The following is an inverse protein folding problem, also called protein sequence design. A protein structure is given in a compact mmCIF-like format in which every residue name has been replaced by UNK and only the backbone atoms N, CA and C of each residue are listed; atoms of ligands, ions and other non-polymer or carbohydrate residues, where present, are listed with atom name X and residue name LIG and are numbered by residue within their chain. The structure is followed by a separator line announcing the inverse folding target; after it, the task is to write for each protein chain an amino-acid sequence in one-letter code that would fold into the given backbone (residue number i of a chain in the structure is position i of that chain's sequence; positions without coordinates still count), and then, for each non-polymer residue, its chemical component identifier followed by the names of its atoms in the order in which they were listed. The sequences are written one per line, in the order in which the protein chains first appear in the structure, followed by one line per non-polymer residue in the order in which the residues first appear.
data_IF_750112848167
#
_entry.id   IF_750112848167
#
_cell.length_a   1.000
_cell.length_b   1.000
_cell.length_c   1.000
_cell.angle_alpha   90.00
_cell.angle_beta   90.00
_cell.angle_gamma   90.00
#
_symmetry.space_group_name_H-M   'P 1'
#
loop_
_entity.id
_entity.type
_entity.pdbx_description
1 polymer ?
#
# COMPACT_ATOMS: atom_id res chain seq x y z
N UNK A 1 26.39 -15.90 -64.49
CA UNK A 1 26.53 -15.43 -63.12
C UNK A 1 24.94 -15.31 -62.53
N UNK A 2 23.83 -14.72 -62.66
CA UNK A 2 22.71 -14.33 -62.18
C UNK A 2 21.52 -15.81 -62.48
N UNK A 3 22.11 -16.92 -62.93
CA UNK A 3 21.26 -18.17 -63.14
C UNK A 3 21.77 -19.05 -62.53
N UNK A 4 23.28 -19.12 -61.84
CA UNK A 4 23.72 -19.84 -61.15
C UNK A 4 23.38 -19.42 -59.15
N UNK A 5 23.29 -18.08 -59.40
CA UNK A 5 23.01 -17.10 -58.42
C UNK A 5 21.79 -17.43 -57.55
N UNK A 6 20.56 -17.60 -58.57
CA UNK A 6 18.57 -18.05 -58.59
C UNK A 6 19.04 -19.48 -58.21
N UNK A 7 19.60 -20.48 -58.68
CA UNK A 7 19.57 -21.53 -58.36
C UNK A 7 19.86 -21.78 -57.17
N UNK A 8 21.52 -21.21 -56.63
CA UNK A 8 21.38 -21.51 -54.87
C UNK A 8 20.74 -20.89 -54.03
N UNK A 9 19.97 -19.88 -54.87
CA UNK A 9 18.72 -19.38 -53.79
C UNK A 9 17.48 -20.03 -53.58
N UNK A 10 17.25 -20.53 -54.68
CA UNK A 10 16.26 -21.54 -55.11
C UNK A 10 16.25 -22.91 -54.38
N UNK A 11 17.07 -23.61 -54.46
CA UNK A 11 17.95 -24.59 -53.07
C UNK A 11 17.87 -24.33 -51.77
N UNK A 12 18.46 -23.30 -51.33
CA UNK A 12 18.67 -22.84 -50.07
C UNK A 12 16.67 -22.52 -49.45
N UNK A 13 16.42 -21.80 -50.15
CA UNK A 13 14.73 -21.31 -50.11
C UNK A 13 14.06 -23.23 -50.19
N UNK A 14 14.02 -23.81 -51.03
CA UNK A 14 13.32 -25.32 -50.81
C UNK A 14 13.89 -26.15 -49.62
N UNK A 15 15.23 -25.84 -49.09
CA UNK A 15 15.65 -27.04 -48.07
C UNK A 15 15.40 -26.20 -46.89
N UNK A 16 14.77 -24.58 -46.61
CA UNK A 16 13.99 -23.96 -45.51
C UNK A 16 12.69 -24.40 -46.04
N UNK A 17 12.11 -24.57 -46.70
CA UNK A 17 10.48 -24.79 -46.66
C UNK A 17 10.46 -26.28 -45.96
N UNK A 18 11.29 -27.20 -46.37
CA UNK A 18 11.14 -28.33 -46.21
C UNK A 18 11.46 -28.72 -44.29
N UNK A 19 11.66 -27.99 -43.81
CA UNK A 19 12.42 -27.70 -42.32
C UNK A 19 11.96 -26.60 -41.77
N UNK A 20 10.55 -26.25 -42.36
CA UNK A 20 10.12 -24.68 -41.58
C UNK A 20 8.97 -25.22 -40.67
N UNK A 21 8.68 -26.28 -40.28
CA UNK A 21 8.01 -26.47 -39.01
C UNK A 21 8.88 -26.61 -37.77
N UNK A 22 10.12 -27.34 -37.86
CA UNK A 22 11.15 -27.76 -36.94
C UNK A 22 11.73 -26.39 -36.83
N UNK A 23 12.11 -25.53 -37.89
CA UNK A 23 12.33 -24.24 -37.79
C UNK A 23 11.51 -23.43 -36.89
N UNK A 24 10.11 -23.38 -37.36
CA UNK A 24 8.96 -22.51 -36.33
C UNK A 24 9.00 -22.71 -34.38
N UNK A 25 9.48 -24.33 -34.25
CA UNK A 25 9.59 -24.85 -33.02
C UNK A 25 10.41 -24.12 -32.47
N UNK A 26 11.23 -24.47 -33.05
CA UNK A 26 12.96 -23.88 -32.45
C UNK A 26 12.91 -22.61 -31.90
N UNK A 27 12.72 -21.66 -32.55
CA UNK A 27 11.85 -20.20 -32.47
C UNK A 27 11.22 -20.05 -31.80
N UNK A 28 9.77 -20.56 -31.51
CA UNK A 28 9.14 -20.70 -30.37
C UNK A 28 9.68 -21.24 -29.19
N UNK A 29 10.22 -22.14 -28.75
CA UNK A 29 11.32 -22.23 -27.74
C UNK A 29 12.61 -21.59 -27.40
N UNK A 30 13.25 -20.70 -28.41
CA UNK A 30 14.33 -20.16 -28.27
C UNK A 30 13.68 -18.75 -27.40
N UNK A 31 12.24 -18.45 -28.00
CA UNK A 31 11.95 -17.27 -27.90
C UNK A 31 11.21 -17.19 -26.43
N UNK A 32 10.92 -18.64 -25.58
CA UNK A 32 10.36 -19.21 -24.07
C UNK A 32 11.22 -18.54 -23.53
N UNK A 33 12.08 -19.09 -23.66
CA UNK A 33 13.62 -19.54 -23.15
C UNK A 33 14.06 -17.99 -22.67
N UNK A 34 14.57 -17.28 -24.05
CA UNK A 34 15.37 -15.64 -23.58
C UNK A 34 13.94 -14.87 -23.03
N UNK A 35 12.66 -14.93 -22.79
CA UNK A 35 11.95 -14.45 -22.03
C UNK A 35 11.87 -15.01 -20.82
N UNK A 36 12.37 -16.37 -20.40
CA UNK A 36 11.84 -16.25 -19.02
C UNK A 36 13.62 -16.32 -18.55
N UNK A 37 14.93 -15.77 -19.12
CA UNK A 37 15.96 -15.70 -19.12
C UNK A 37 16.10 -13.83 -18.58
N UNK A 38 15.62 -13.08 -19.61
CA UNK A 38 15.33 -11.89 -19.31
C UNK A 38 14.27 -11.34 -18.38
N UNK A 39 13.55 -11.96 -17.77
CA UNK A 39 13.00 -11.59 -16.52
C UNK A 39 13.70 -12.48 -15.11
N UNK A 40 14.09 -13.34 -15.42
CA UNK A 40 15.12 -13.52 -14.15
C UNK A 40 16.58 -12.83 -14.13
N UNK A 41 17.18 -12.43 -15.20
CA UNK A 41 17.90 -11.08 -15.00
C UNK A 41 17.50 -9.88 -14.67
N UNK A 42 15.96 -9.19 -14.95
CA UNK A 42 15.70 -8.42 -14.85
C UNK A 42 15.01 -8.23 -13.23
N UNK A 43 14.97 -9.46 -12.90
CA UNK A 43 14.22 -9.50 -11.47
C UNK A 43 15.88 -9.73 -10.49
N UNK A 44 16.66 -10.28 -10.49
CA UNK A 44 18.13 -9.87 -10.12
C UNK A 44 18.54 -8.43 -9.70
N UNK A 45 18.49 -7.81 -11.22
CA UNK A 45 18.81 -6.69 -11.20
C UNK A 45 18.00 -5.33 -10.23
N UNK A 46 17.40 -5.87 -10.26
CA UNK A 46 15.92 -5.19 -8.75
C UNK A 46 16.04 -5.17 -7.94
N UNK A 47 16.63 -6.62 -7.67
CA UNK A 47 16.53 -7.29 -6.15
C UNK A 47 14.63 -7.85 -6.08
N UNK A 48 13.84 -8.16 -7.06
CA UNK A 48 12.52 -8.52 -7.10
C UNK A 48 12.73 -9.67 -6.28
N UNK A 49 11.55 -10.04 -5.94
CA UNK A 49 11.25 -11.05 -4.64
C UNK A 49 9.45 -11.57 -5.52
N UNK A 50 9.23 -12.76 -5.31
CA UNK A 50 8.35 -13.40 -5.75
C UNK A 50 7.38 -12.85 -4.24
N UNK A 51 5.47 -12.57 -4.98
CA UNK A 51 4.85 -11.93 -4.15
C UNK A 51 3.72 -12.45 -3.98
N UNK A 52 2.79 -13.57 -2.76
CA UNK A 52 2.09 -13.55 -3.08
C UNK A 52 1.12 -12.96 -3.57
N UNK A 53 -0.05 -13.78 -4.24
CA UNK A 53 -1.11 -13.29 -5.06
C UNK A 53 -2.18 -13.89 -4.45
N UNK A 54 -3.34 -12.78 -4.30
CA UNK A 54 -4.59 -13.10 -3.45
C UNK A 54 -5.65 -13.18 -4.65
N UNK A 55 -6.04 -14.56 -5.07
CA UNK A 55 -7.19 -14.87 -6.53
C UNK A 55 -8.21 -14.60 -5.78
N UNK A 56 -8.98 -14.55 -4.25
CA UNK A 56 -10.28 -14.73 -4.16
C UNK A 56 -10.06 -13.89 -2.99
N UNK A 57 -9.74 -12.61 -3.22
CA UNK A 57 -10.06 -11.79 -1.85
C UNK A 57 -11.49 -11.44 -1.65
N UNK A 58 -12.51 -11.92 -2.26
CA UNK A 58 -14.12 -11.42 -2.19
C UNK A 58 -14.63 -12.47 -1.38
N UNK A 59 -14.01 -13.91 -1.44
CA UNK A 59 -14.74 -15.05 -0.66
C UNK A 59 -13.55 -15.42 0.13
N UNK A 60 -12.56 -14.45 1.09
CA UNK A 60 -11.88 -15.03 1.70
C UNK A 60 -12.33 -14.98 3.35
N UNK A 61 -12.99 -16.29 3.98
CA UNK A 61 -13.46 -16.18 5.34
C UNK A 61 -12.38 -16.99 5.91
N UNK A 62 -11.10 -16.91 5.80
CA UNK A 62 -10.14 -17.05 6.40
C UNK A 62 -9.46 -15.62 7.44
N UNK A 63 -10.26 -15.09 7.82
CA UNK A 63 -10.44 -13.96 8.90
C UNK A 63 -8.97 -12.93 8.79
N UNK A 64 -8.43 -13.24 6.76
CA UNK A 64 -7.51 -11.80 6.90
C UNK A 64 -7.98 -10.61 6.07
N UNK A 65 -7.98 -9.90 7.26
CA UNK A 65 -8.45 -8.64 6.50
C UNK A 65 -7.73 -7.77 5.66
N UNK A 66 -6.42 -8.10 5.19
CA UNK A 66 -5.49 -7.51 4.72
C UNK A 66 -5.76 -7.76 2.74
N UNK A 67 -6.19 -6.95 2.28
CA UNK A 67 -6.59 -6.64 1.08
C UNK A 67 -5.29 -6.57 -0.14
N UNK A 68 -4.27 -5.20 0.09
CA UNK A 68 -3.33 -4.91 -0.25
C UNK A 68 -2.06 -4.60 0.48
N UNK A 69 -0.92 -5.34 0.80
CA UNK A 69 0.33 -4.71 1.13
C UNK A 69 1.53 -5.14 0.78
N UNK A 70 1.86 -3.74 0.81
CA UNK A 70 3.30 -3.69 0.24
C UNK A 70 4.16 -3.20 0.81
N UNK A 71 5.23 -3.69 1.06
CA UNK A 71 6.16 -3.21 2.29
C UNK A 71 7.62 -2.85 1.71
N UNK A 72 8.15 -1.73 1.79
CA UNK A 72 10.08 -0.95 1.32
C UNK A 72 9.44 -1.25 -0.10
N UNK A 73 8.69 -1.11 -0.78
CA UNK A 73 8.64 -0.81 -2.45
C UNK A 73 9.21 0.05 -2.91
N UNK A 74 10.35 -0.06 -3.73
CA UNK A 74 10.83 0.79 -4.58
C UNK A 74 10.67 0.54 -5.59
N UNK A 75 10.64 1.93 -6.45
CA UNK A 75 10.08 2.07 -8.25
C UNK A 75 11.19 1.52 -8.82
N UNK A 76 10.94 0.75 -10.26
CA UNK A 76 12.51 -0.13 -10.54
C UNK A 76 12.89 0.68 -11.63
N UNK A 77 12.51 1.65 -12.23
CA UNK A 77 13.02 2.38 -12.79
C UNK A 77 14.11 3.66 -12.34
N UNK A 78 13.81 3.82 -11.29
CA UNK A 78 15.04 5.23 -10.35
C UNK A 78 15.68 4.09 -9.68
N UNK A 79 16.97 4.92 -10.02
CA UNK A 79 18.26 3.87 -9.33
C UNK A 79 18.87 4.42 -8.30
N UNK A 80 18.79 5.84 -8.02
CA UNK A 80 19.47 6.29 -7.05
C UNK A 80 18.50 7.41 -5.82
N UNK A 81 18.80 7.11 -4.21
CA UNK A 81 17.79 7.91 -3.71
C UNK A 81 16.41 7.84 -3.92
N UNK A 82 16.31 6.50 -4.15
CA UNK A 82 14.74 5.99 -4.06
C UNK A 82 14.09 5.62 -2.47
N UNK A 83 13.58 6.28 -2.06
CA UNK A 83 12.79 6.19 -0.58
C UNK A 83 11.68 5.29 -0.90
N UNK A 84 11.97 3.97 0.21
CA UNK A 84 11.02 2.92 0.05
C UNK A 84 9.34 3.24 0.68
N UNK A 85 8.55 3.01 -0.13
CA UNK A 85 7.32 3.26 0.73
C UNK A 85 6.57 1.92 0.98
N UNK A 86 5.83 1.93 1.86
CA UNK A 86 5.10 1.17 2.31
C UNK A 86 3.45 1.86 2.02
N UNK A 87 2.49 0.34 2.21
CA UNK A 87 1.02 0.62 2.34
C UNK A 87 0.61 -0.41 2.52
N UNK A 88 -0.79 -0.44 3.40
CA UNK A 88 -1.42 -1.70 4.09
C UNK A 88 -3.18 -1.12 3.43
N UNK A 89 -4.09 -1.70 2.45
CA UNK A 89 -5.00 -1.46 2.46
C UNK A 89 -5.73 -2.70 3.10
N UNK A 90 -6.93 -2.55 3.85
CA UNK A 90 -7.92 -3.70 4.15
C UNK A 90 -9.31 -3.63 3.45
N UNK A 91 -9.74 -5.02 3.31
CA UNK A 91 -11.13 -5.47 2.60
C UNK A 91 -12.03 -4.27 3.14
N UNK A 92 -12.17 -3.55 4.15
CA UNK A 92 -12.96 -3.05 5.03
C UNK A 92 -12.55 -1.40 5.15
N UNK A 93 -11.28 -1.30 3.87
CA UNK A 93 -10.69 0.04 3.73
C UNK A 93 -10.01 -0.38 2.24
N UNK A 94 -10.37 -0.04 1.21
CA UNK A 94 -10.26 -0.15 0.47
C UNK A 94 -9.65 1.06 -0.54
N UNK A 95 -9.70 2.14 -0.36
CA UNK A 95 -9.42 3.47 -0.75
C UNK A 95 -7.69 4.16 -0.13
N UNK A 96 -7.14 4.52 -0.76
CA UNK A 96 -6.22 5.21 -0.35
C UNK A 96 -5.96 6.46 -1.14
N UNK A 97 -6.19 7.67 0.09
CA UNK A 97 -6.19 9.19 -0.66
C UNK A 97 -4.46 10.04 -0.10
N UNK A 98 -4.00 9.73 -0.86
CA UNK A 98 -2.25 10.27 -0.72
C UNK A 98 -2.57 12.31 -1.09
N UNK A 99 -2.09 12.47 -0.04
CA UNK A 99 -1.99 13.96 -0.02
C UNK A 99 -0.74 14.75 0.52
N UNK A 100 -0.71 15.64 0.13
CA UNK A 100 0.64 16.46 0.30
C UNK A 100 1.24 17.17 -0.97
N UNK A 101 2.43 18.39 -0.88
CA UNK A 101 2.79 19.17 -1.85
C UNK A 101 3.04 18.64 -3.26
N UNK A 102 3.08 19.36 -4.37
CA UNK A 102 3.11 18.31 -5.61
C UNK A 102 4.23 17.97 -5.73
N UNK A 103 5.31 18.37 -5.33
CA UNK A 103 7.20 17.97 -5.28
C UNK A 103 6.95 16.74 -4.02
N UNK A 104 6.60 16.45 -3.41
CA UNK A 104 6.22 15.33 -2.21
C UNK A 104 6.56 13.96 -2.87
N UNK A 105 6.42 13.95 -4.04
CA UNK A 105 5.88 12.43 -4.88
C UNK A 105 4.82 11.62 -5.08
N UNK A 106 4.12 12.51 -4.83
CA UNK A 106 2.38 11.85 -4.59
C UNK A 106 2.16 10.66 -6.47
N UNK A 107 2.49 11.45 -7.40
CA UNK A 107 2.24 10.88 -8.60
C UNK A 107 3.25 9.67 -8.76
N UNK A 108 4.58 10.17 -7.97
CA UNK A 108 5.50 8.80 -8.16
C UNK A 108 5.27 7.74 -7.25
N UNK A 109 4.27 7.76 -6.32
CA UNK A 109 4.08 7.13 -5.34
C UNK A 109 3.11 5.79 -5.77
N UNK A 110 1.71 6.68 -6.34
CA UNK A 110 1.02 6.40 -7.32
C UNK A 110 1.35 5.57 -8.69
N UNK A 111 2.09 5.59 -9.41
CA UNK A 111 2.66 5.21 -10.82
C UNK A 111 3.79 3.81 -10.08
N UNK A 112 4.35 4.01 -8.93
CA UNK A 112 5.19 3.05 -8.37
C UNK A 112 4.27 1.31 -7.78
N UNK A 113 2.90 1.99 -7.50
CA UNK A 113 1.94 1.19 -7.20
C UNK A 113 2.02 0.77 -8.30
N UNK A 114 1.23 0.79 -9.13
CA UNK A 114 0.35 0.48 -10.66
C UNK A 114 1.53 -0.08 -10.94
N UNK A 115 2.67 0.20 -11.18
CA UNK A 115 4.04 -0.56 -12.32
C UNK A 115 4.03 -1.83 -11.48
N UNK A 116 4.24 -1.78 -9.99
CA UNK A 116 4.38 -3.15 -9.53
C UNK A 116 2.95 -4.00 -9.33
N UNK A 117 2.06 -3.66 -8.94
CA UNK A 117 0.86 -4.14 -9.55
C UNK A 117 0.88 -5.44 -11.15
N UNK A 118 0.86 -4.04 -11.72
CA UNK A 118 0.96 -4.73 -13.27
C UNK A 118 2.19 -5.83 -13.45
N UNK A 119 3.69 -5.84 -12.91
CA UNK A 119 4.74 -6.35 -12.96
C UNK A 119 4.45 -7.47 -12.37
N UNK A 120 4.09 -7.61 -11.27
CA UNK A 120 3.77 -9.17 -10.26
C UNK A 120 2.19 -9.36 -11.43
N UNK A 121 1.08 -8.75 -11.93
CA UNK A 121 0.48 -10.04 -12.67
C UNK A 121 0.76 -10.68 -14.10
N UNK A 122 1.78 -9.96 -14.17
CA UNK A 122 2.86 -10.70 -15.91
C UNK A 122 3.82 -11.38 -14.76
N UNK A 123 3.94 -12.16 -13.66
CA UNK A 123 4.80 -12.86 -13.25
C UNK A 123 6.45 -12.46 -13.38
N UNK A 124 6.22 -10.97 -12.88
CA UNK A 124 7.63 -10.47 -12.99
C UNK A 124 8.00 -10.29 -11.58
N UNK A 125 9.00 -10.81 -10.77
CA UNK A 125 9.06 -10.25 -9.51
C UNK A 125 9.47 -8.72 -9.35
N UNK A 126 8.81 -8.38 -8.05
CA UNK A 126 8.66 -6.95 -7.83
C UNK A 126 9.97 -6.13 -6.43
N UNK A 127 10.50 -5.13 -6.30
CA UNK A 127 11.11 -5.06 -5.68
C UNK A 127 10.35 -4.22 -4.15
N UNK A 128 10.13 -5.40 -3.54
CA UNK A 128 9.52 -5.16 -2.00
C UNK A 128 9.81 -6.02 -1.45
N UNK A 129 9.67 -6.13 0.34
CA UNK A 129 10.07 -6.51 1.31
C UNK A 129 9.13 -7.79 1.45
N UNK A 130 9.21 -8.66 1.83
CA UNK A 130 9.09 -9.91 2.58
C UNK A 130 7.85 -10.20 3.16
N UNK A 131 6.80 -10.70 3.18
CA UNK A 131 5.58 -10.50 3.82
C UNK A 131 4.25 -8.87 3.23
N UNK A 132 4.78 -8.59 1.79
CA UNK A 132 4.17 -8.16 1.19
C UNK A 132 2.99 -9.23 -0.26
N UNK A 133 1.88 -8.85 0.22
CA UNK A 133 1.02 -9.90 -0.44
C UNK A 133 0.08 -8.40 -1.40
N UNK A 134 -0.23 -9.49 -3.00
CA UNK A 134 -1.74 -8.20 -3.73
C UNK A 134 -2.65 -9.13 -4.03
N UNK A 135 -3.45 -8.24 -4.45
CA UNK A 135 -4.46 -9.20 -4.68
C UNK A 135 -4.37 -9.36 -6.28
N UNK A 136 -5.03 -9.90 -6.85
CA UNK A 136 -5.33 -10.17 -8.37
C UNK A 136 -5.99 -8.96 -9.32
N UNK A 137 -6.49 -8.22 -9.89
CA UNK A 137 -6.76 -7.45 -10.43
C UNK A 137 -7.60 -7.94 -11.99
N UNK A 138 -8.78 -8.03 -12.16
CA UNK A 138 -9.43 -8.14 -13.41
C UNK A 138 -9.35 -7.03 -14.42
N UNK A 139 -9.26 -5.85 -13.70
CA UNK A 139 -8.91 -4.54 -14.32
C UNK A 139 -8.11 -3.54 -13.88
N UNK A 140 -7.01 -2.77 -14.76
CA UNK A 140 -6.46 -1.47 -13.77
C UNK A 140 -6.78 -0.52 -14.63
N UNK A 141 -7.35 0.65 -14.04
CA UNK A 141 -7.84 1.75 -14.54
C UNK A 141 -7.04 2.90 -14.41
N UNK A 142 -6.74 3.85 -15.23
CA UNK A 142 -5.56 4.74 -14.46
C UNK A 142 -5.98 5.94 -15.01
N UNK A 143 -5.96 6.96 -14.71
CA UNK A 143 -6.02 8.44 -14.82
C UNK A 143 -5.20 9.16 -13.91
N UNK A 144 -3.90 9.51 -14.78
CA UNK A 144 -2.64 10.52 -14.21
C UNK A 144 -2.45 11.46 -15.01
N UNK A 145 -3.03 12.60 -15.25
CA UNK A 145 -3.26 14.00 -15.42
C UNK A 145 -2.34 14.24 -16.75
N UNK A 146 -1.23 13.60 -16.90
CA UNK A 146 -0.08 13.96 -17.29
C UNK A 146 -0.19 14.49 -18.87
N UNK A 147 -1.79 14.37 -19.65
CA UNK A 147 -1.63 15.35 -21.08
C UNK A 147 -1.07 16.31 -21.32
N UNK A 148 0.06 16.93 -20.72
CA UNK A 148 0.65 18.14 -20.70
C UNK A 148 0.95 18.02 -22.35
N UNK A 149 0.48 17.23 -23.61
CA UNK A 149 0.78 17.83 -25.22
C UNK A 149 0.07 19.02 -25.30
N UNK A 150 0.91 19.86 -25.87
CA UNK A 150 1.25 20.81 -26.39
C UNK A 150 0.01 20.78 -27.12
N UNK A 151 -0.81 20.44 -27.84
CA UNK A 151 -1.64 20.25 -29.20
C UNK A 151 -3.30 20.44 -28.51
N UNK A 152 -3.51 20.07 -27.27
CA UNK A 152 -4.99 19.97 -26.72
C UNK A 152 -5.68 21.22 -25.99
N UNK A 153 -6.13 22.30 -26.87
CA UNK A 153 -6.19 23.38 -26.11
C UNK A 153 -7.78 23.43 -25.91
N UNK A 154 -8.47 22.40 -25.68
CA UNK A 154 -9.67 21.83 -24.74
C UNK A 154 -9.18 21.77 -23.55
N UNK A 155 -9.54 22.74 -22.78
CA UNK A 155 -9.32 22.54 -21.32
C UNK A 155 -8.97 20.74 -20.96
N UNK A 156 -7.90 20.79 -20.15
CA UNK A 156 -7.20 19.42 -19.46
C UNK A 156 -8.31 19.05 -18.43
N UNK A 157 -9.07 19.93 -17.87
CA UNK A 157 -10.28 19.26 -16.97
C UNK A 157 -11.00 18.81 -17.64
N UNK A 158 -11.35 19.44 -19.33
CA UNK A 158 -12.63 18.02 -19.63
C UNK A 158 -12.21 16.84 -20.07
N UNK A 159 -10.86 16.61 -20.82
CA UNK A 159 -10.23 15.19 -20.36
C UNK A 159 -10.26 14.52 -19.58
N UNK A 160 -9.81 15.04 -18.43
CA UNK A 160 -9.78 14.70 -17.43
C UNK A 160 -11.53 13.83 -16.75
N UNK A 161 -11.80 14.36 -16.94
CA UNK A 161 -13.45 14.50 -16.48
C UNK A 161 -13.93 12.99 -17.47
N UNK A 162 -13.42 13.19 -18.69
CA UNK A 162 -13.86 12.00 -19.88
C UNK A 162 -13.45 11.24 -19.73
N UNK A 163 -11.83 10.91 -18.79
CA UNK A 163 -11.14 10.18 -18.16
C UNK A 163 -11.67 9.56 -17.58
N UNK A 164 -12.09 10.10 -16.11
CA UNK A 164 -13.18 9.44 -14.85
C UNK A 164 -13.82 9.22 -15.58
N UNK A 165 -15.08 9.56 -16.15
CA UNK A 165 -16.44 9.00 -16.80
C UNK A 165 -16.57 7.44 -17.19
N UNK A 166 -14.87 7.56 -18.44
CA UNK A 166 -14.83 6.10 -18.85
C UNK A 166 -13.97 5.28 -18.11
N UNK A 167 -13.80 5.49 -16.75
CA UNK A 167 -13.25 4.69 -15.74
C UNK A 167 -14.38 4.20 -14.57
N UNK A 168 -15.86 5.04 -14.26
CA UNK A 168 -16.85 4.68 -13.97
C UNK A 168 -17.20 3.52 -14.78
N UNK A 169 -17.19 3.89 -15.67
CA UNK A 169 -18.08 2.39 -17.11
C UNK A 169 -17.49 1.49 -16.73
N UNK A 170 -15.95 1.23 -16.63
CA UNK A 170 -15.51 0.23 -16.86
C UNK A 170 -14.90 -0.79 -15.55
N UNK A 171 -14.61 0.06 -14.04
CA UNK A 171 -14.85 -0.65 -12.93
C UNK A 171 -15.63 -1.23 -12.65
N UNK A 172 -15.57 -2.32 -12.36
CA UNK A 172 -16.16 -3.31 -11.65
C UNK A 172 -15.34 -3.66 -10.47
N UNK A 173 -15.98 -4.97 -9.72
CA UNK A 173 -15.62 -5.72 -8.85
C UNK A 173 -14.19 -6.61 -9.23
N UNK A 174 -12.94 -6.54 -8.26
CA UNK A 174 -11.85 -6.90 -8.81
C UNK A 174 -10.79 -6.06 -9.25
N UNK A 175 -11.37 -4.16 -9.63
CA UNK A 175 -10.62 -2.98 -10.44
C UNK A 175 -9.78 -2.89 -9.44
N UNK A 176 -8.44 -2.15 -9.59
CA UNK A 176 -8.02 -1.13 -9.25
C UNK A 176 -7.96 -0.02 -10.07
N UNK A 177 -8.10 1.52 -9.69
CA UNK A 177 -8.24 2.62 -10.12
C UNK A 177 -7.39 3.54 -9.32
N UNK A 178 -6.65 4.08 -10.19
CA UNK A 178 -5.30 4.80 -9.66
C UNK A 178 -5.90 6.27 -10.59
N UNK A 179 -6.00 7.44 -9.58
CA UNK A 179 -6.32 8.55 -10.08
C UNK A 179 -5.32 9.85 -9.29
N UNK A 180 -4.81 10.76 -10.18
CA UNK A 180 -3.58 11.42 -9.66
C UNK A 180 -4.60 12.99 -9.76
N UNK A 181 -4.66 13.39 -8.65
CA UNK A 181 -4.83 15.35 -8.85
C UNK A 181 -6.51 15.29 -8.59
N UNK A 182 -7.30 14.36 -8.15
CA UNK A 182 -8.34 14.36 -8.22
C UNK A 182 -8.99 15.66 -7.59
N UNK A 183 -10.21 16.70 -8.46
CA UNK A 183 -10.99 17.81 -8.25
C UNK A 183 -10.08 19.37 -8.61
N UNK A 184 -8.43 18.77 -9.22
CA UNK A 184 -7.89 19.58 -9.97
C UNK A 184 -8.21 20.23 -11.31
N UNK A 185 -7.85 21.41 -11.36
CA UNK A 185 -8.02 22.49 -12.36
C UNK A 185 -9.57 22.37 -12.53
N UNK A 186 -10.28 22.96 -11.66
CA UNK A 186 -11.52 23.65 -11.64
C UNK A 186 -11.75 24.76 -10.61
N UNK A 187 -12.94 25.23 -10.43
CA UNK A 187 -13.35 25.73 -9.21
C UNK A 187 -13.41 24.92 -8.03
N UNK A 188 -12.42 25.43 -6.99
CA UNK A 188 -12.09 24.59 -5.53
C UNK A 188 -12.65 23.74 -4.57
N UNK A 189 -14.33 24.58 -4.78
CA UNK A 189 -15.71 24.07 -3.92
C UNK A 189 -16.04 22.84 -5.00
N UNK A 190 -16.52 23.26 -6.60
CA UNK A 190 -16.94 22.16 -7.52
C UNK A 190 -15.96 21.11 -7.42
N UNK A 191 -14.74 21.03 -7.60
CA UNK A 191 -13.70 20.10 -7.57
C UNK A 191 -13.59 19.13 -6.38
N UNK A 192 -13.36 19.91 -5.25
CA UNK A 192 -13.89 19.39 -4.23
C UNK A 192 -14.85 18.22 -3.87
N UNK A 193 -16.06 18.72 -4.55
CA UNK A 193 -17.40 18.30 -4.20
C UNK A 193 -17.63 17.23 -5.23
N UNK A 194 -17.17 17.11 -6.40
CA UNK A 194 -16.35 15.74 -7.32
C UNK A 194 -15.93 14.85 -6.66
N UNK A 195 -14.70 15.26 -6.53
CA UNK A 195 -13.79 14.30 -5.59
C UNK A 195 -14.50 13.55 -4.42
N UNK A 196 -14.97 14.23 -3.20
CA UNK A 196 -15.62 13.61 -2.48
C UNK A 196 -16.87 12.46 -3.14
N UNK A 197 -17.25 13.09 -4.20
CA UNK A 197 -18.62 12.21 -5.05
C UNK A 197 -17.97 10.98 -5.16
N UNK A 198 -16.73 10.83 -5.76
CA UNK A 198 -15.91 10.03 -7.12
C UNK A 198 -15.05 8.77 -5.96
N UNK A 199 -14.62 9.65 -4.53
CA UNK A 199 -14.48 8.77 -3.95
C UNK A 199 -15.31 7.77 -3.09
N UNK A 200 -16.48 8.59 -2.79
CA UNK A 200 -17.65 7.47 -2.01
C UNK A 200 -18.36 6.48 -2.82
N UNK A 201 -18.07 6.98 -4.44
CA UNK A 201 -18.68 5.95 -5.55
C UNK A 201 -17.78 4.56 -5.54
N UNK A 202 -16.72 4.92 -5.19
CA UNK A 202 -15.51 4.01 -5.92
C UNK A 202 -14.92 2.97 -4.77
N UNK A 203 -15.37 3.82 -3.25
CA UNK A 203 -15.41 3.18 -1.87
C UNK A 203 -16.54 1.72 -1.55
N UNK A 204 -17.22 2.28 -2.98
CA UNK A 204 -18.64 1.11 -2.29
C UNK A 204 -19.07 -0.39 -3.14
N UNK A 205 -18.04 -0.29 -4.03
CA UNK A 205 -17.72 -1.44 -4.81
C UNK A 205 -16.68 -2.50 -5.03
N UNK A 206 -16.14 -2.85 -4.18
CA UNK A 206 -15.09 -4.10 -4.25
C UNK A 206 -14.03 -3.65 -5.44
N UNK A 207 -13.96 -2.16 -5.18
CA UNK A 207 -12.90 -1.36 -5.95
C UNK A 207 -11.61 -0.98 -4.90
N UNK A 208 -10.28 -1.28 -5.48
CA UNK A 208 -9.34 -0.79 -4.93
C UNK A 208 -8.88 0.22 -5.58
N UNK A 209 -8.78 1.67 -4.81
CA UNK A 209 -8.55 2.66 -5.32
C UNK A 209 -7.72 3.76 -4.26
N UNK A 210 -6.63 4.04 -5.04
CA UNK A 210 -5.67 4.99 -4.87
C UNK A 210 -5.48 6.26 -5.60
N UNK A 211 -5.71 7.58 -4.89
CA UNK A 211 -6.18 8.79 -5.49
C UNK A 211 -4.85 9.77 -4.75
N UNK A 212 -4.74 10.41 -5.60
CA UNK A 212 -3.94 12.03 -5.04
C UNK A 212 -4.74 13.14 -5.09
N UNK A 213 -4.73 13.70 -4.19
CA UNK A 213 -5.09 14.98 -3.70
C UNK A 213 -4.12 16.54 -3.02
N UNK A 214 -4.55 17.58 -3.31
CA UNK A 214 -4.10 18.67 -2.54
C UNK A 214 -5.32 19.75 -1.85
N UNK A 215 -6.36 18.88 -2.41
CA UNK A 215 -7.90 19.84 -1.78
C UNK A 215 -7.75 19.12 -0.57
N UNK A 216 -8.00 20.49 0.28
CA UNK A 216 -8.13 19.98 2.27
C UNK A 216 -9.55 19.66 2.64
N UNK A 217 -10.36 20.19 1.87
CA UNK A 217 -11.93 19.39 2.12
C UNK A 217 -12.36 17.93 1.79
N UNK A 218 -11.20 17.72 0.52
CA UNK A 218 -11.09 16.21 0.52
C UNK A 218 -10.89 15.14 1.32
N UNK A 219 -9.42 15.96 1.64
CA UNK A 219 -8.92 14.87 2.96
C UNK A 219 -9.33 15.02 4.20
N UNK A 220 -10.59 16.24 4.63
CA UNK A 220 -11.21 15.78 5.55
C UNK A 220 -12.13 15.17 5.51
N UNK A 221 -12.55 15.36 4.55
CA UNK A 221 -13.94 14.25 4.32
C UNK A 221 -13.46 12.90 4.47
N UNK A 222 -11.92 12.14 3.74
CA UNK A 222 -11.34 10.77 4.21
C UNK A 222 -11.31 10.40 5.46
N UNK A 223 -10.88 11.82 6.23
CA UNK A 223 -10.84 11.41 7.51
C UNK A 223 -12.13 10.83 8.54
N UNK A 224 -13.39 11.21 8.00
CA UNK A 224 -14.73 10.82 8.30
C UNK A 224 -15.21 9.39 7.60
N UNK A 225 -14.66 9.20 6.58
CA UNK A 225 -15.25 7.83 6.38
C UNK A 225 -14.15 6.57 6.53
N UNK A 226 -14.78 5.75 7.02
CA UNK A 226 -14.11 4.59 7.32
C UNK A 226 -13.64 4.03 6.39
N UNK A 227 -13.99 3.89 5.09
CA UNK A 227 -13.61 3.29 4.11
C UNK A 227 -12.60 3.85 3.41
N UNK A 228 -12.07 5.21 3.50
CA UNK A 228 -10.85 6.22 3.05
C UNK A 228 -9.94 5.84 4.33
N UNK A 229 -8.63 5.76 3.56
CA UNK A 229 -7.36 5.95 4.60
C UNK A 229 -6.92 6.88 3.97
N UNK A 230 -5.98 8.50 5.04
CA UNK A 230 -5.61 9.03 4.17
C UNK A 230 -4.08 8.49 4.77
N UNK A 231 -3.30 9.26 3.12
CA UNK A 231 -1.58 9.20 3.51
C UNK A 231 -1.16 10.11 3.40
N UNK A 232 0.10 10.64 3.99
CA UNK A 232 0.77 11.92 3.24
C UNK A 232 1.65 11.57 3.24
N UNK A 233 2.56 12.36 1.87
CA UNK A 233 4.05 12.63 1.94
C UNK A 233 4.64 13.22 2.60
N UNK A 234 5.84 13.07 3.19
CA UNK A 234 6.64 13.72 4.65
C UNK A 234 7.26 14.89 4.40
N UNK A 235 7.17 15.67 4.38
CA UNK A 235 8.26 16.78 4.30
C UNK A 235 9.32 16.69 5.66
N UNK A 236 10.56 16.84 5.16
CA UNK A 236 11.35 17.67 6.24
C UNK A 236 11.19 19.25 6.61
N UNK A 237 10.66 19.78 7.90
CA UNK A 237 10.26 20.61 8.19
C UNK A 237 11.01 21.98 8.31
N UNK A 238 12.75 20.89 8.82
CA UNK A 238 13.79 21.63 9.11
C UNK A 238 14.27 22.45 7.59
N UNK A 239 14.54 21.91 6.74
CA UNK A 239 15.15 21.57 5.39
C UNK A 239 13.95 22.30 4.19
N UNK A 240 12.51 21.91 4.88
CA UNK A 240 11.27 21.82 3.58
C UNK A 240 11.46 21.39 2.25
N UNK A 241 12.17 20.27 2.16
CA UNK A 241 12.88 19.36 1.56
C UNK A 241 11.62 18.19 1.43
N UNK A 242 11.34 17.48 0.30
CA UNK A 242 10.49 16.37 0.26
C UNK A 242 11.39 15.47 0.64
N UNK A 243 10.72 14.25 1.90
CA UNK A 243 11.35 13.18 2.38
C UNK A 243 11.06 12.10 1.56
N UNK A 244 10.03 12.01 0.56
CA UNK A 244 9.46 11.02 -0.45
C UNK A 244 9.05 10.03 0.52
N UNK A 245 8.76 9.80 1.61
CA UNK A 245 8.15 8.82 3.07
C UNK A 245 6.93 9.11 2.54
N UNK A 246 6.23 8.22 2.48
CA UNK A 246 4.63 8.08 2.42
C UNK A 246 4.39 7.70 4.31
N UNK A 247 3.17 8.36 5.01
CA UNK A 247 3.18 8.18 5.99
C UNK A 247 1.55 7.73 6.11
N UNK A 248 1.03 6.73 6.08
CA UNK A 248 -0.16 6.29 6.24
C UNK A 248 -0.89 6.40 8.09
N UNK A 249 -2.47 7.38 7.52
CA UNK A 249 -3.14 7.16 9.05
C UNK A 249 -2.80 8.71 8.96
N UNK A 250 -2.59 9.64 7.94
CA UNK A 250 -1.94 11.24 8.62
C UNK A 250 -2.37 11.66 7.44
N UNK A 251 -3.13 13.28 7.42
CA UNK A 251 -3.42 14.12 6.04
C UNK A 251 -2.07 15.17 6.15
N UNK A 252 -2.00 15.15 5.12
CA UNK A 252 -0.41 16.20 4.36
C UNK A 252 -1.04 17.72 4.80
N UNK A 253 -0.49 18.40 5.19
CA UNK A 253 0.30 19.97 4.97
C UNK A 253 0.51 20.35 4.16
N UNK A 254 -0.57 21.57 4.08
CA UNK A 254 0.41 22.22 2.69
C UNK A 254 1.21 23.87 3.69
N UNK A 255 2.41 23.77 2.94
CA UNK A 255 3.80 24.61 3.79
C UNK A 255 3.87 25.27 2.67
N UNK A 256 3.23 26.10 1.84
CA UNK A 256 3.05 26.74 0.91
C UNK A 256 4.27 28.30 1.62
N UNK A 257 3.19 28.76 2.20
CA UNK A 257 3.42 30.11 2.79
C UNK A 257 5.31 30.01 3.84
N UNK A 258 5.26 28.86 4.42
CA UNK A 258 6.53 28.49 5.10
C UNK A 258 7.97 28.02 4.02
N UNK A 259 7.40 27.72 2.77
CA UNK A 259 8.48 27.65 1.78
C UNK A 259 8.82 29.22 1.02
N UNK A 260 7.59 30.18 0.76
CA UNK A 260 8.33 31.31 0.36
C UNK A 260 9.02 31.81 1.20
N UNK A 261 8.93 32.06 2.37
CA UNK A 261 9.86 33.06 3.73
C UNK A 261 11.22 32.17 3.57
N UNK A 262 11.13 30.59 3.48
CA UNK A 262 12.61 30.12 3.14
C UNK A 262 13.36 30.49 1.71
N UNK A 263 12.74 30.96 0.99
CA UNK A 263 12.66 31.45 -0.98
C UNK A 263 13.14 32.45 -0.90
N UNK A 264 13.01 33.65 0.85
CA UNK A 264 13.49 34.88 0.62
C UNK A 264 12.44 35.40 0.00
N UNK A 265 10.84 35.29 0.08
CA UNK A 265 10.19 36.41 -0.53
C UNK A 265 10.07 37.34 0.86
N UNK A 266 9.90 38.88 0.51
CA UNK A 266 10.04 39.83 0.63
C UNK A 266 8.70 39.44 2.26
N UNK A 267 9.07 39.57 3.94
CA UNK A 267 8.60 39.83 5.15
C UNK A 267 7.25 40.56 4.63
N UNK A 268 6.81 41.30 4.13
CA UNK A 268 5.47 42.37 3.87
C UNK A 268 4.99 41.74 2.97
N UNK A 269 5.31 40.93 2.39
CA UNK A 269 4.36 40.26 1.43
C UNK A 269 3.96 38.74 2.18
N UNK A 270 4.67 38.10 2.66
CA UNK A 270 4.33 36.79 4.12
C UNK A 270 3.43 37.58 4.95
N UNK A 271 3.78 38.84 5.03
CA UNK A 271 2.30 39.01 5.96
C UNK A 271 1.37 39.36 5.71
N UNK A 272 1.21 39.38 4.37
CA UNK A 272 -0.32 39.83 3.87
C UNK A 272 -0.47 38.57 3.06
N UNK A 273 0.26 37.68 3.17
CA UNK A 273 -0.48 36.74 2.69
C UNK A 273 -1.33 35.34 3.70
N UNK A 274 -0.08 35.99 4.84
CA UNK A 274 -1.05 35.53 6.24
C UNK A 274 -2.30 35.80 6.14
N UNK A 275 -2.24 37.71 6.21
CA UNK A 275 -3.41 38.29 6.92
C UNK A 275 -4.45 37.91 5.89
N UNK A 276 -4.45 37.41 4.38
CA UNK A 276 -5.80 37.00 3.50
C UNK A 276 -6.03 34.97 3.72
N UNK A 277 -5.04 34.61 4.66
CA UNK A 277 -5.73 33.53 5.68
C UNK A 277 -6.84 33.94 6.54
N UNK A 278 -8.38 33.99 6.01
CA UNK A 278 -9.47 33.97 6.58
C UNK A 278 -9.28 33.30 7.70
N UNK A 279 -9.49 34.24 8.58
CA UNK A 279 -9.94 33.97 10.44
C UNK A 279 -10.56 32.22 10.64
N UNK A 280 -11.45 31.77 10.03
CA UNK A 280 -12.43 30.89 9.83
C UNK A 280 -11.04 29.87 9.47
N UNK A 281 -10.91 30.00 8.59
CA UNK A 281 -9.22 28.98 8.29
C UNK A 281 -8.16 28.26 9.16
N UNK A 282 -8.01 29.94 9.86
CA UNK A 282 -6.68 29.54 11.49
C UNK A 282 -7.26 29.03 12.50
N UNK A 283 -8.67 29.06 12.93
CA UNK A 283 -9.53 28.40 13.76
C UNK A 283 -9.59 27.16 13.60
N UNK A 284 -9.75 25.98 11.85
CA UNK A 284 -9.52 25.11 11.96
C UNK A 284 -8.75 24.16 11.54
N UNK A 285 -7.31 25.29 11.52
CA UNK A 285 -6.50 24.65 11.47
C UNK A 285 -5.23 24.42 12.83
N UNK A 286 -6.21 25.21 13.91
CA UNK A 286 -5.38 24.91 14.83
C UNK A 286 -6.45 23.82 15.85
N UNK A 287 -7.57 23.54 15.57
CA UNK A 287 -8.47 22.85 15.58
C UNK A 287 -8.28 21.07 15.32
N UNK A 288 -7.74 21.13 13.73
CA UNK A 288 -7.18 19.97 13.40
C UNK A 288 -5.81 19.71 13.52
N UNK A 289 -5.06 20.62 14.23
CA UNK A 289 -3.48 20.47 14.83
C UNK A 289 -3.71 19.83 15.50
N UNK A 290 -4.84 19.98 16.82
CA UNK A 290 -4.97 19.85 18.34
C UNK A 290 -5.37 18.19 17.74
N UNK A 291 -6.34 17.93 16.69
CA UNK A 291 -7.01 16.53 16.89
C UNK A 291 -5.69 15.91 16.36
N UNK A 292 -4.50 16.46 15.23
CA UNK A 292 -3.70 15.39 14.62
C UNK A 292 -2.68 15.22 16.19
N UNK A 293 -2.43 15.98 17.17
CA UNK A 293 -1.78 15.95 18.45
C UNK A 293 -2.29 14.71 19.64
N UNK A 294 -3.39 14.94 19.65
CA UNK A 294 -4.71 14.26 20.20
C UNK A 294 -4.59 13.13 19.35
N UNK A 295 -4.80 12.87 18.60
CA UNK A 295 -4.88 11.17 17.80
C UNK A 295 -3.39 10.90 18.33
N UNK A 296 -2.24 11.16 17.90
CA UNK A 296 -0.56 11.56 18.68
C UNK A 296 -0.46 10.73 19.70
N UNK A 297 -1.21 11.19 20.74
CA UNK A 297 -1.15 10.84 21.95
C UNK A 297 -2.09 9.25 22.53
N UNK A 298 -3.04 9.40 21.87
CA UNK A 298 -3.83 7.94 22.10
C UNK A 298 -3.31 7.17 21.20
N UNK A 299 -2.44 6.80 20.06
CA UNK A 299 -1.93 6.19 19.59
C UNK A 299 -0.68 5.63 20.42
N UNK A 300 -0.16 6.54 21.04
CA UNK A 300 0.84 6.44 21.95
C UNK A 300 0.33 5.55 23.33
N UNK A 301 -0.79 6.18 23.55
CA UNK A 301 -1.18 5.09 25.21
C UNK A 301 -1.70 4.19 24.24
N UNK A 302 -2.49 3.82 23.63
CA UNK A 302 -3.24 2.71 23.10
C UNK A 302 -1.64 1.33 23.05
N UNK A 303 -0.23 2.06 22.32
CA UNK A 303 1.26 1.04 22.02
C UNK A 303 1.14 0.71 24.17
N UNK A 304 1.35 1.72 24.42
CA UNK A 304 1.83 1.50 26.01
C UNK A 304 0.43 0.04 26.66
N UNK A 305 -0.41 0.64 26.01
CA UNK A 305 -1.78 -0.54 26.64
C UNK A 305 -1.00 -1.87 26.38
N UNK A 306 -1.29 -1.80 25.09
CA UNK A 306 -0.62 -2.68 24.47
C UNK A 306 0.34 -3.67 24.93
N UNK A 307 1.66 -3.00 25.40
CA UNK A 307 2.60 -3.50 25.96
C UNK A 307 2.51 -3.96 27.53
N UNK A 308 1.97 -3.19 28.28
CA UNK A 308 1.13 -3.51 29.45
C UNK A 308 0.22 -4.58 29.38
N UNK A 309 -0.52 -4.86 28.22
CA UNK A 309 -1.48 -6.21 28.43
C UNK A 309 -0.43 -7.34 28.12
N UNK A 310 0.25 -7.10 27.44
CA UNK A 310 1.61 -8.26 27.05
C UNK A 310 1.95 -8.79 28.51
N UNK A 311 2.41 -7.79 29.52
CA UNK A 311 3.28 -7.93 30.37
C UNK A 311 2.13 -8.93 30.99
N UNK A 312 1.10 -7.94 31.14
CA UNK A 312 -0.04 -8.85 32.55
C UNK A 312 -0.13 -10.51 31.96
N UNK A 313 -0.65 -10.33 30.85
CA UNK A 313 -0.20 -11.66 30.11
C UNK A 313 0.70 -12.81 30.01
N UNK A 314 1.98 -12.33 30.10
CA UNK A 314 3.26 -13.09 31.12
C UNK A 314 3.44 -13.18 32.16
N UNK A 315 2.90 -12.55 33.36
CA UNK A 315 2.23 -13.02 34.47
C UNK A 315 1.53 -13.92 34.78
N UNK A 316 0.55 -13.83 34.07
CA UNK A 316 -0.74 -14.70 34.32
C UNK A 316 -0.36 -15.69 34.10
N UNK A 317 0.23 -16.26 32.48
CA UNK A 317 0.88 -17.64 32.41
C UNK A 317 2.37 -18.12 33.45
N UNK A 318 2.69 -17.46 34.21
CA UNK A 318 3.90 -17.94 35.01
C UNK A 318 2.76 -18.09 36.61
N UNK A 319 1.86 -17.41 36.73
CA UNK A 319 1.02 -17.37 37.84
C UNK A 319 0.16 -19.10 37.57
N UNK A 320 -0.24 -19.11 36.86
CA UNK A 320 -0.86 -20.09 36.64
C UNK A 320 -0.14 -21.51 36.24
N UNK A 321 1.24 -21.63 35.97
CA UNK A 321 1.78 -22.65 36.37
C UNK A 321 2.48 -22.80 37.57
N UNK A 322 3.35 -21.70 38.37
CA UNK A 322 3.25 -21.73 40.21
C UNK A 322 1.95 -22.57 41.00
N UNK A 323 0.47 -22.12 40.26
CA UNK A 323 -0.31 -22.80 40.75
C UNK A 323 -0.73 -24.46 40.48
N UNK A 324 -0.47 -24.95 39.16
CA UNK A 324 -0.50 -26.06 38.76
C UNK A 324 0.72 -27.06 39.57
N UNK A 325 1.75 -25.87 39.86
CA UNK A 325 2.88 -27.23 40.58
C UNK A 325 2.57 -27.42 41.69
N UNK A 326 2.10 -26.17 42.48
CA UNK A 326 1.52 -26.24 44.07
C UNK A 326 0.44 -27.05 43.88
N UNK A 327 -0.42 -27.03 43.21
CA UNK A 327 -1.36 -28.48 43.08
C UNK A 327 -1.05 -29.99 42.84
N UNK A 328 0.04 -29.99 42.10
CA UNK A 328 0.49 -31.39 42.18
C UNK A 328 1.66 -31.49 43.14
N UNK A 329 2.31 -30.53 43.63
CA UNK A 329 2.92 -31.24 44.94
C UNK A 329 1.45 -31.05 46.45
N UNK A 330 0.68 -30.59 46.58
CA UNK A 330 0.00 -30.96 47.19
C UNK A 330 -0.97 -32.64 47.39
N UNK A 331 -1.06 -32.93 45.94
CA UNK A 331 -1.36 -34.32 45.77
C UNK A 331 -0.50 -34.79 45.90
N UNK A 332 1.03 -34.94 45.38
CA UNK A 332 1.84 -35.23 46.14
C UNK A 332 1.81 -36.13 47.54
N UNK A 333 1.71 -35.05 48.49
CA UNK A 333 1.81 -34.90 49.83
C UNK A 333 0.74 -35.63 50.13
N UNK A 334 -0.24 -35.27 49.71
CA UNK A 334 -1.39 -36.08 50.25
C UNK A 334 -1.45 -37.48 50.02
N UNK A 335 -1.05 -38.27 48.89
CA UNK A 335 -0.63 -39.43 48.74
C UNK A 335 0.66 -40.01 49.36
N UNK A 336 1.66 -39.57 49.55
CA UNK A 336 2.38 -39.88 50.74
C UNK A 336 1.84 -39.99 51.87
N UNK A 337 1.29 -39.29 52.66
CA UNK A 337 0.37 -39.23 53.91
C UNK A 337 -0.68 -40.31 54.08
N UNK A 338 -1.60 -40.16 52.94
CA UNK A 338 -2.61 -41.26 52.96
C UNK A 338 -1.70 -42.53 52.94
N UNK A 339 -0.53 -42.99 52.11
CA UNK A 339 0.43 -44.29 52.23
C UNK A 339 1.20 -44.58 53.47
N UNK A 340 1.26 -43.50 53.96
CA UNK A 340 1.61 -43.57 55.46
C UNK A 340 1.02 -44.59 56.45
N UNK A 341 -0.04 -43.80 56.47
CA UNK A 341 -1.34 -43.92 57.07
C UNK A 341 -1.77 -45.21 57.37
N UNK A 342 -2.12 -45.67 55.90
CA UNK A 342 -2.22 -46.93 55.85
C UNK A 342 -1.59 -48.29 55.76
N UNK A 343 0.24 -47.95 55.95
CA UNK A 343 1.01 -48.70 56.04
C UNK A 343 1.18 -48.84 57.84
N UNK A 344 0.98 -47.92 58.49
CA UNK A 344 0.32 -47.63 60.07
C UNK A 344 -0.35 -48.23 60.35
N UNK A 345 -1.65 -48.57 59.49
CA UNK A 345 -2.78 -48.83 60.27
C UNK A 345 -2.69 -50.71 59.48
N UNK A 346 -2.12 -50.97 58.79
CA UNK A 346 -1.29 -52.07 58.39
C UNK A 346 -0.24 -53.03 59.74
N UNK A 347 0.43 -52.24 60.22
CA UNK A 347 1.25 -52.76 61.11
C UNK A 347 0.53 -52.96 62.42
N UNK A 348 -0.29 -51.66 62.78
CA UNK A 348 -1.24 -52.12 64.22
C UNK A 348 -2.28 -53.40 64.12
N UNK A 349 -2.84 -53.28 62.51
CA UNK A 349 -3.43 -54.69 62.54
C UNK A 349 -2.85 -56.25 63.10
N UNK A 350 -1.33 -56.25 62.20
CA UNK A 350 -0.69 -57.22 62.41
C UNK A 350 -0.23 -57.31 63.51
N UNK A 351 -0.14 -56.03 64.80
CA UNK A 351 0.26 -56.48 65.83
C UNK A 351 -0.88 -56.94 66.80
N UNK A 352 -2.28 -56.97 66.58
CA UNK A 352 -3.28 -57.18 67.10
C UNK A 352 -3.90 -58.98 66.57
N UNK A 353 -3.53 -59.04 65.33
CA UNK A 353 -3.02 -60.84 65.21
C UNK A 353 -2.05 -61.43 66.38
#
# INVERSE_FOLDING_TARGET
ENREINRILSDISNLIYENLDDINIAISIISKYDFIQSRALYSENISGIIVDTIEDWEESTSGQTNLLKIINARHPLLKEGVVPLSIHLKKDTPVLLISGPNAGGKTIALKTIGLLVLMNQYGINIPVAEGSTLPFFKSILVDLGDDQGIESSMSTYSAHLESISGIFKKAKSKSLVLLDEIGSNTDPEEGSALAKAILKNLSSGNIVTIATTHHKAVMIYAENDQRIVNASVQFDESTLKPTYKLKQGEMGQSNAIDLAIKKGFPDKVVRNAKGFLNSQDEDLKIYIKDLINLKQLYEKKISKISEEKNEINLIKNEINEQIKYLISNKNQMINSIRDELLGRKKRAIKKLE
#
